data_IF_121087385406
#
_entry.id   IF_121087385406
#
_cell.length_a   1.000
_cell.length_b   1.000
_cell.length_c   1.000
_cell.angle_alpha   90.00
_cell.angle_beta   90.00
_cell.angle_gamma   90.00
#
_symmetry.space_group_name_H-M   'P 1'
#
loop_
_entity.id
_entity.type
_entity.pdbx_description
1 polymer ?
#
# COMPACT_ATOMS: atom_id res chain seq x y z
N UNK A 1 -35.48 54.79 -69.15
CA UNK A 1 -34.24 54.55 -69.54
C UNK A 1 -32.94 54.00 -68.98
N UNK A 2 -32.75 53.27 -67.76
CA UNK A 2 -31.84 52.73 -67.59
C UNK A 2 -31.55 51.64 -66.96
N UNK A 3 -31.05 50.85 -67.56
CA UNK A 3 -30.74 49.61 -66.82
C UNK A 3 -30.09 49.45 -65.76
N UNK A 4 -30.72 48.37 -64.72
CA UNK A 4 -29.97 47.90 -63.70
C UNK A 4 -29.27 46.58 -64.25
N UNK A 5 -28.10 46.41 -63.92
CA UNK A 5 -27.69 44.90 -64.09
C UNK A 5 -27.35 44.57 -62.71
N UNK A 6 -27.92 43.65 -61.92
CA UNK A 6 -27.68 42.68 -60.77
C UNK A 6 -26.45 42.26 -61.07
N UNK A 7 -25.85 42.18 -60.15
CA UNK A 7 -24.45 41.33 -59.67
C UNK A 7 -24.96 40.25 -58.76
N UNK A 8 -25.44 39.04 -59.13
CA UNK A 8 -24.88 37.84 -57.96
C UNK A 8 -23.68 37.78 -57.61
N UNK A 9 -23.42 38.36 -56.20
CA UNK A 9 -22.39 37.77 -55.20
C UNK A 9 -22.47 36.50 -54.63
N UNK A 10 -21.63 35.18 -55.41
CA UNK A 10 -22.08 33.91 -54.86
C UNK A 10 -21.17 33.56 -53.80
N UNK A 11 -21.69 33.67 -52.27
CA UNK A 11 -20.98 33.32 -51.32
C UNK A 11 -20.66 31.62 -50.98
N UNK A 12 -18.86 31.50 -51.04
CA UNK A 12 -18.30 30.39 -51.31
C UNK A 12 -18.31 29.69 -49.70
N UNK A 13 -19.45 29.65 -48.92
CA UNK A 13 -18.89 29.13 -47.73
C UNK A 13 -18.23 27.94 -47.62
N UNK A 14 -16.83 28.21 -47.14
CA UNK A 14 -16.25 27.70 -46.43
C UNK A 14 -16.38 26.59 -45.32
N UNK A 15 -16.45 25.86 -45.22
CA UNK A 15 -16.77 24.71 -44.12
C UNK A 15 -15.49 23.97 -43.61
N UNK A 16 -15.38 24.94 -42.79
CA UNK A 16 -13.85 24.33 -41.85
C UNK A 16 -14.23 23.09 -41.10
N UNK A 17 -14.07 22.11 -41.49
CA UNK A 17 -14.35 20.53 -40.48
C UNK A 17 -13.11 21.13 -39.68
N UNK A 18 -13.52 21.11 -38.51
CA UNK A 18 -12.65 21.39 -37.43
C UNK A 18 -12.48 19.93 -37.04
N UNK A 19 -11.09 19.25 -37.56
CA UNK A 19 -10.78 17.82 -36.98
C UNK A 19 -10.20 18.41 -35.35
N UNK A 20 -11.56 17.96 -34.74
CA UNK A 20 -10.79 17.95 -33.51
C UNK A 20 -9.46 16.97 -33.95
N UNK A 21 -8.70 16.87 -33.40
CA UNK A 21 -7.50 15.85 -32.67
C UNK A 21 -7.92 15.75 -31.41
N UNK A 22 -8.48 15.05 -31.05
CA UNK A 22 -8.67 14.34 -30.14
C UNK A 22 -7.18 14.10 -29.55
N UNK A 23 -6.21 14.93 -28.73
CA UNK A 23 -4.79 14.89 -28.25
C UNK A 23 -5.01 13.70 -27.38
N UNK A 24 -4.90 12.59 -27.78
CA UNK A 24 -4.58 11.33 -27.31
C UNK A 24 -3.76 11.09 -26.15
N UNK A 25 -3.76 12.29 -25.16
CA UNK A 25 -3.36 11.86 -23.42
C UNK A 25 -3.82 10.82 -23.25
N UNK A 26 -3.17 10.15 -22.40
CA UNK A 26 -3.44 8.90 -21.47
C UNK A 26 -4.08 9.46 -20.04
N UNK A 27 -5.47 9.16 -19.87
CA UNK A 27 -5.85 9.88 -18.68
C UNK A 27 -5.84 9.79 -17.74
N UNK A 28 -6.07 11.25 -17.35
CA UNK A 28 -5.06 11.42 -15.46
C UNK A 28 -5.69 9.81 -14.50
N UNK A 29 -4.49 9.45 -13.84
CA UNK A 29 -4.86 8.55 -12.40
C UNK A 29 -4.84 9.14 -11.20
N UNK A 30 -5.75 8.44 -10.20
CA UNK A 30 -5.44 9.16 -8.86
C UNK A 30 -4.73 7.83 -7.73
N UNK A 31 -3.95 8.19 -7.63
CA UNK A 31 -2.91 7.39 -6.70
C UNK A 31 -2.69 7.70 -5.15
N UNK A 32 -3.70 6.88 -4.03
CA UNK A 32 -3.74 6.55 -2.99
C UNK A 32 -2.86 5.44 -2.43
N UNK A 33 -2.65 6.04 -0.98
CA UNK A 33 -2.04 4.78 0.25
C UNK A 33 -2.35 4.81 1.53
N UNK A 34 -1.70 4.47 2.00
CA UNK A 34 -2.37 4.37 3.69
C UNK A 34 -1.63 5.06 4.34
N UNK A 35 -1.87 5.53 5.59
CA UNK A 35 -0.88 6.39 6.35
C UNK A 35 0.29 6.03 6.56
N UNK A 36 0.63 4.88 6.40
CA UNK A 36 2.35 4.88 6.79
C UNK A 36 3.38 4.99 6.06
N UNK A 37 5.07 5.05 6.42
CA UNK A 37 5.85 5.59 5.53
C UNK A 37 6.21 4.51 4.23
N UNK A 38 5.83 3.35 4.34
CA UNK A 38 5.88 2.21 3.34
C UNK A 38 4.81 2.42 2.14
N UNK A 39 3.72 2.38 1.93
CA UNK A 39 2.31 2.23 1.71
C UNK A 39 2.75 3.98 0.66
N UNK A 40 3.26 4.60 1.17
CA UNK A 40 3.26 6.10 0.39
C UNK A 40 4.51 6.36 -0.45
N UNK A 41 5.57 5.41 -0.14
CA UNK A 41 6.82 4.96 -1.07
C UNK A 41 6.52 4.22 -2.44
N UNK A 42 5.65 2.89 -1.76
CA UNK A 42 5.28 2.31 -2.62
C UNK A 42 4.30 2.97 -3.98
N UNK A 43 3.59 3.42 -3.51
CA UNK A 43 2.36 4.56 -4.04
C UNK A 43 3.22 5.12 -4.57
N UNK A 44 4.15 6.08 -4.37
CA UNK A 44 5.24 7.09 -5.16
C UNK A 44 5.89 6.35 -5.86
N UNK A 45 6.68 5.57 -5.92
CA UNK A 45 7.23 4.83 -6.65
C UNK A 45 6.25 4.45 -7.66
N UNK A 46 4.82 3.46 -7.78
CA UNK A 46 4.32 3.75 -8.93
C UNK A 46 3.73 5.07 -9.80
N UNK A 47 4.02 6.03 -8.95
CA UNK A 47 3.46 7.47 -9.14
C UNK A 47 4.62 8.24 -10.11
N UNK A 48 5.68 7.76 -9.81
CA UNK A 48 6.75 8.27 -10.89
C UNK A 48 6.96 7.40 -12.18
N UNK A 49 6.93 5.66 -11.88
CA UNK A 49 7.30 5.19 -13.00
C UNK A 49 6.09 5.50 -14.17
N UNK A 50 4.37 5.45 -13.65
CA UNK A 50 3.53 5.84 -14.62
C UNK A 50 3.76 7.34 -15.49
N UNK A 51 4.43 8.02 -14.48
CA UNK A 51 4.56 9.48 -15.11
C UNK A 51 6.14 9.61 -15.97
N UNK A 52 6.71 8.84 -15.46
CA UNK A 52 7.46 8.63 -16.60
C UNK A 52 7.23 7.75 -18.30
N UNK A 53 6.23 7.45 -18.12
CA UNK A 53 5.66 6.75 -18.80
C UNK A 53 4.40 7.72 -19.57
N UNK A 54 4.57 8.96 -19.35
CA UNK A 54 3.59 9.77 -19.80
C UNK A 54 2.14 9.44 -19.29
N UNK A 55 1.81 9.30 -18.07
CA UNK A 55 0.80 9.37 -17.26
C UNK A 55 0.83 10.89 -16.41
N UNK A 56 -0.37 11.41 -16.58
CA UNK A 56 -0.46 12.23 -15.50
C UNK A 56 -1.34 11.95 -14.00
N UNK A 57 -0.70 12.00 -13.17
CA UNK A 57 -0.67 11.16 -11.49
C UNK A 57 -1.20 12.55 -10.56
N UNK A 58 -2.04 11.95 -10.16
CA UNK A 58 -2.62 13.18 -9.02
C UNK A 58 -2.95 12.05 -8.06
N UNK A 59 -1.57 12.60 -6.90
CA UNK A 59 -1.52 12.08 -5.41
C UNK A 59 -2.81 12.40 -4.47
N UNK A 60 -3.00 11.15 -3.70
CA UNK A 60 -3.67 11.36 -2.39
C UNK A 60 -3.31 10.38 -1.47
N UNK A 61 -1.70 10.46 -1.15
CA UNK A 61 -1.21 9.65 -0.11
C UNK A 61 -1.20 9.85 1.25
N UNK A 62 -1.38 8.75 2.26
CA UNK A 62 -1.26 8.97 3.43
C UNK A 62 -2.77 9.36 4.09
N UNK A 63 -3.95 8.61 3.19
CA UNK A 63 -5.48 8.70 3.29
C UNK A 63 -5.39 8.43 4.88
N UNK A 64 -5.09 7.27 5.98
CA UNK A 64 -5.13 6.55 6.86
C UNK A 64 -4.89 5.08 6.83
N UNK A 65 -5.71 4.80 7.56
CA UNK A 65 -5.80 3.11 7.76
C UNK A 65 -6.62 2.51 6.74
N UNK A 66 -6.74 1.29 6.35
CA UNK A 66 -7.31 0.80 5.39
C UNK A 66 -8.77 0.51 5.38
N UNK A 67 -9.59 0.87 6.82
CA UNK A 67 -10.86 1.23 6.97
C UNK A 67 -10.93 2.35 6.34
N UNK A 68 -9.79 3.87 5.55
CA UNK A 68 -10.37 5.12 4.51
C UNK A 68 -9.75 4.89 3.59
N UNK A 69 -8.51 4.05 3.40
CA UNK A 69 -8.43 3.93 2.39
C UNK A 69 -8.50 3.22 0.91
N UNK A 70 -9.49 1.86 1.48
CA UNK A 70 -9.96 0.84 0.79
C UNK A 70 -11.26 1.34 0.45
N UNK A 71 -12.48 1.91 1.05
CA UNK A 71 -13.76 2.79 0.25
C UNK A 71 -13.42 3.75 -0.18
N UNK A 72 -11.83 4.54 -0.30
CA UNK A 72 -11.70 5.67 -1.16
C UNK A 72 -10.94 4.68 -2.83
N UNK A 73 -10.46 3.64 -2.44
CA UNK A 73 -10.04 3.08 -3.76
C UNK A 73 -11.80 2.38 -4.50
N UNK A 74 -12.78 2.11 -3.44
CA UNK A 74 -14.47 1.34 -3.96
C UNK A 74 -14.84 2.19 -4.65
N UNK A 75 -14.72 3.60 -3.95
CA UNK A 75 -16.08 4.91 -4.49
C UNK A 75 -15.40 5.75 -5.99
N UNK A 76 -14.13 5.24 -6.30
CA UNK A 76 -12.99 6.05 -7.09
C UNK A 76 -12.64 7.34 -6.59
N UNK A 77 -12.80 7.80 -5.50
CA UNK A 77 -12.00 8.71 -5.03
C UNK A 77 -9.87 8.37 -5.08
N UNK A 78 -10.34 7.40 -5.17
CA UNK A 78 -8.76 7.32 -6.25
C UNK A 78 -8.90 6.10 -6.77
N UNK A 79 -7.67 5.69 -7.87
CA UNK A 79 -7.80 4.69 -8.78
C UNK A 79 -7.03 3.75 -8.75
N UNK A 80 -5.74 4.11 -8.06
CA UNK A 80 -5.21 2.88 -7.61
C UNK A 80 -4.42 3.31 -6.51
N UNK A 81 -4.21 2.16 -5.79
CA UNK A 81 -3.19 2.18 -4.37
C UNK A 81 -2.42 1.01 -4.30
N UNK A 82 -0.91 0.77 -3.66
CA UNK A 82 -0.08 -0.36 -3.03
C UNK A 82 -1.44 -1.19 -2.01
N UNK A 83 -1.27 -2.39 -2.35
CA UNK A 83 -2.24 -2.93 -0.92
C UNK A 83 -1.50 -4.38 -0.62
N UNK A 84 -1.50 -4.90 0.90
CA UNK A 84 -0.85 -5.73 1.08
C UNK A 84 -1.96 -6.94 0.93
N UNK A 85 -1.45 -7.96 0.28
CA UNK A 85 -2.36 -9.02 -0.30
C UNK A 85 -3.61 -10.09 0.98
N UNK A 86 -2.60 -10.22 2.31
CA UNK A 86 -3.22 -11.13 2.98
C UNK A 86 -3.81 -9.93 4.32
N UNK A 87 -3.09 -9.31 4.78
CA UNK A 87 -3.95 -8.14 5.38
C UNK A 87 -5.59 -7.48 4.68
N UNK A 88 -4.81 -7.31 3.36
CA UNK A 88 -6.16 -6.87 2.74
C UNK A 88 -7.06 -7.37 2.31
N UNK A 89 -6.81 -9.21 2.50
CA UNK A 89 -7.78 -10.07 2.53
C UNK A 89 -8.89 -10.66 3.45
N UNK A 90 -8.01 -10.41 5.28
CA UNK A 90 -8.29 -10.57 5.54
C UNK A 90 -9.82 -9.00 6.49
N UNK A 91 -8.94 -8.36 5.95
CA UNK A 91 -10.48 -6.94 5.83
C UNK A 91 -11.41 -6.96 5.18
N UNK A 92 -11.34 -7.83 4.72
CA UNK A 92 -12.60 -8.47 3.80
C UNK A 92 -13.36 -9.48 4.14
N UNK A 93 -12.74 -10.64 4.37
CA UNK A 93 -12.72 -11.80 4.99
C UNK A 93 -11.53 -12.73 5.62
N UNK A 94 -11.81 -12.42 7.07
CA UNK A 94 -10.90 -12.97 7.99
C UNK A 94 -10.20 -14.44 7.64
N UNK A 95 -11.47 -15.39 7.54
CA UNK A 95 -11.63 -16.50 7.53
C UNK A 95 -10.60 -16.79 6.00
N UNK A 96 -10.04 -16.11 4.95
CA UNK A 96 -9.76 -16.91 4.09
C UNK A 96 -8.04 -16.80 4.08
N UNK A 97 -7.61 -15.37 4.62
CA UNK A 97 -6.02 -15.26 5.06
C UNK A 97 -5.28 -16.27 5.17
N UNK A 98 -4.56 -16.43 4.83
CA UNK A 98 -3.32 -17.94 4.98
C UNK A 98 -1.97 -17.23 4.33
N UNK A 99 -0.93 -18.31 4.77
CA UNK A 99 0.10 -18.02 4.63
C UNK A 99 0.84 -18.64 3.35
N UNK A 100 -0.17 -18.78 2.05
CA UNK A 100 -0.09 -18.58 0.88
C UNK A 100 -0.10 -17.46 -0.08
N UNK A 101 0.64 -16.73 -0.94
CA UNK A 101 0.55 -15.43 -0.74
C UNK A 101 -0.31 -15.65 -2.40
N UNK A 102 -0.37 -16.82 -3.20
CA UNK A 102 -1.00 -16.83 -4.56
C UNK A 102 -2.70 -17.14 -3.92
N UNK A 103 -2.74 -17.99 -2.62
CA UNK A 103 -3.60 -18.43 -2.71
C UNK A 103 -4.40 -16.94 -2.11
N UNK A 104 -3.59 -16.27 -1.81
CA UNK A 104 -4.56 -15.09 -0.86
C UNK A 104 -5.28 -13.64 -2.11
N UNK A 105 -3.93 -13.31 -3.24
CA UNK A 105 -4.36 -12.54 -4.48
C UNK A 105 -5.48 -13.37 -4.73
N UNK A 106 -5.46 -14.40 -5.33
CA UNK A 106 -6.47 -15.16 -5.71
C UNK A 106 -8.01 -14.66 -5.67
N UNK A 107 -7.61 -14.90 -3.56
CA UNK A 107 -8.89 -14.80 -3.05
C UNK A 107 -9.59 -13.18 -2.94
N UNK A 108 -8.59 -12.48 -2.82
CA UNK A 108 -8.69 -11.31 -2.59
C UNK A 108 -9.25 -10.57 -4.26
N UNK A 109 -8.95 -11.17 -4.95
CA UNK A 109 -9.02 -10.79 -6.30
C UNK A 109 -11.08 -11.05 -6.81
N UNK A 110 -11.42 -11.98 -6.20
CA UNK A 110 -12.22 -13.19 -6.19
C UNK A 110 -13.50 -12.27 -5.48
N UNK A 111 -12.71 -11.35 -4.07
CA UNK A 111 -13.76 -10.54 -3.76
C UNK A 111 -13.79 -9.15 -4.43
N UNK A 112 -12.43 -8.43 -4.97
CA UNK A 112 -12.45 -7.18 -5.29
C UNK A 112 -13.38 -6.80 -6.73
N UNK A 113 -13.47 -7.90 -7.88
CA UNK A 113 -13.77 -8.24 -8.82
C UNK A 113 -15.28 -7.70 -8.49
N UNK A 114 -15.83 -7.75 -7.40
CA UNK A 114 -17.56 -7.04 -7.79
C UNK A 114 -17.70 -5.74 -6.58
N UNK A 115 -16.47 -5.02 -5.93
CA UNK A 115 -17.06 -4.28 -5.11
C UNK A 115 -16.33 -2.50 -6.32
N UNK A 116 -17.08 -1.92 -5.95
CA UNK A 116 -16.39 -0.23 -6.61
C UNK A 116 -16.87 -0.15 -8.14
N UNK A 117 -17.61 -0.96 -8.96
CA UNK A 117 -17.21 -1.45 -10.40
C UNK A 117 -16.11 -2.05 -10.41
N UNK A 118 -15.48 -3.25 -9.52
CA UNK A 118 -14.37 -4.12 -10.19
C UNK A 118 -13.36 -3.35 -9.97
N UNK A 119 -12.14 -4.10 -9.29
CA UNK A 119 -11.11 -3.58 -8.73
C UNK A 119 -10.11 -4.86 -9.40
N UNK A 120 -9.21 -4.46 -9.99
CA UNK A 120 -8.12 -5.53 -10.42
C UNK A 120 -6.83 -5.60 -9.16
N UNK A 121 -6.63 -6.90 -8.98
CA UNK A 121 -5.31 -6.86 -7.94
C UNK A 121 -4.31 -7.15 -9.39
N UNK A 122 -3.16 -6.49 -9.33
CA UNK A 122 -2.05 -7.10 -10.42
C UNK A 122 -1.20 -7.64 -9.44
N UNK A 123 -0.16 -8.50 -10.38
CA UNK A 123 0.86 -9.09 -9.80
C UNK A 123 1.68 -8.51 -8.22
N UNK A 124 1.90 -9.44 -7.63
CA UNK A 124 2.28 -8.74 -6.08
C UNK A 124 3.89 -9.07 -6.40
N UNK A 125 4.51 -8.31 -5.07
CA UNK A 125 5.55 -8.03 -5.18
C UNK A 125 6.91 -9.30 -4.38
N UNK A 126 7.82 -9.77 -4.76
CA UNK A 126 8.73 -10.98 -3.76
C UNK A 126 8.28 -10.28 -1.94
N UNK A 127 8.32 -8.65 -1.96
CA UNK A 127 8.31 -8.46 -0.55
C UNK A 127 6.95 -8.67 -0.37
N UNK A 128 7.50 -8.99 1.23
CA UNK A 128 6.42 -9.13 2.72
C UNK A 128 6.52 -8.38 3.37
N UNK A 129 5.76 -7.76 3.96
CA UNK A 129 5.85 -6.97 5.00
C UNK A 129 4.07 -7.40 6.19
N UNK A 130 4.86 -8.16 7.13
CA UNK A 130 3.77 -8.88 8.11
C UNK A 130 3.66 -7.69 9.33
N UNK A 131 2.56 -7.77 10.73
CA UNK A 131 2.60 -7.33 11.77
C UNK A 131 3.69 -8.06 12.57
N UNK A 132 4.86 -7.47 13.39
CA UNK A 132 5.75 -8.18 13.65
C UNK A 132 5.90 -7.45 14.90
N UNK A 133 5.11 -8.44 16.45
CA UNK A 133 5.39 -8.21 17.81
C UNK A 133 6.93 -7.99 18.05
N UNK A 134 7.18 -7.26 18.56
CA UNK A 134 8.71 -7.05 18.78
C UNK A 134 8.47 -6.45 20.25
N UNK A 135 9.93 -7.09 21.20
CA UNK A 135 10.86 -6.34 22.45
C UNK A 135 11.69 -5.73 22.58
N UNK A 136 12.11 -5.05 23.61
CA UNK A 136 13.31 -4.90 23.89
C UNK A 136 14.40 -6.36 24.26
N UNK A 137 15.49 -6.28 24.00
CA UNK A 137 16.23 -7.54 23.87
C UNK A 137 16.29 -7.50 26.12
N UNK A 138 16.21 -6.71 26.82
CA UNK A 138 16.15 -6.73 28.41
C UNK A 138 14.48 -7.12 28.70
N UNK A 139 13.61 -6.70 27.85
CA UNK A 139 12.63 -7.59 28.12
C UNK A 139 12.63 -9.46 27.66
N UNK A 140 12.93 -9.21 26.74
CA UNK A 140 13.05 -10.92 25.91
C UNK A 140 13.81 -10.94 26.92
N UNK A 141 14.78 -10.88 27.69
CA UNK A 141 16.17 -12.04 28.33
C UNK A 141 14.91 -12.01 30.00
N UNK A 142 14.48 -11.10 30.61
CA UNK A 142 13.95 -10.71 31.99
C UNK A 142 12.44 -11.85 31.63
N UNK A 143 11.54 -11.66 30.81
CA UNK A 143 10.75 -12.78 30.79
C UNK A 143 10.43 -13.90 29.64
N UNK A 144 12.12 -14.23 29.26
CA UNK A 144 12.56 -15.71 28.10
C UNK A 144 11.50 -15.69 27.44
N UNK A 145 10.99 -14.59 26.21
CA UNK A 145 10.73 -14.14 25.49
C UNK A 145 11.17 -14.60 23.81
N UNK A 146 10.51 -15.55 23.39
CA UNK A 146 11.28 -15.67 22.01
C UNK A 146 9.92 -15.82 21.09
N UNK A 147 8.95 -16.29 21.27
CA UNK A 147 8.21 -16.42 20.66
C UNK A 147 6.23 -15.65 21.22
N UNK A 148 5.37 -15.79 20.61
CA UNK A 148 4.21 -15.07 20.86
C UNK A 148 3.44 -15.70 21.35
N UNK A 149 3.80 -16.85 22.30
CA UNK A 149 2.90 -17.90 23.13
C UNK A 149 3.64 -17.55 24.70
N UNK A 150 4.99 -16.86 24.66
CA UNK A 150 5.63 -17.04 25.75
C UNK A 150 4.70 -15.38 26.41
N UNK A 151 4.77 -14.92 25.92
CA UNK A 151 3.83 -13.54 26.44
C UNK A 151 2.94 -13.95 27.05
N UNK A 152 2.05 -15.01 27.09
CA UNK A 152 0.34 -15.14 27.60
C UNK A 152 0.60 -15.14 28.99
N UNK A 153 1.68 -15.90 29.52
CA UNK A 153 1.69 -15.80 31.08
C UNK A 153 2.08 -14.79 31.82
N UNK A 154 2.58 -13.38 31.06
CA UNK A 154 2.87 -12.38 31.40
C UNK A 154 2.19 -11.12 31.30
N UNK A 155 1.11 -11.33 30.30
CA UNK A 155 0.94 -10.27 29.22
C UNK A 155 0.24 -8.54 29.99
N UNK A 156 -0.31 -9.01 31.20
CA UNK A 156 -0.61 -8.31 32.06
C UNK A 156 0.89 -7.33 32.97
N UNK A 157 1.68 -7.74 33.05
CA UNK A 157 2.84 -7.50 33.80
C UNK A 157 3.39 -6.48 32.78
N UNK A 158 3.03 -6.37 30.83
CA UNK A 158 3.76 -5.95 30.03
C UNK A 158 2.78 -4.88 29.37
N UNK A 159 3.38 -3.56 29.26
CA UNK A 159 2.56 -2.79 28.32
C UNK A 159 2.81 -2.65 26.81
N UNK A 160 1.79 -2.86 26.59
CA UNK A 160 1.77 -3.24 24.78
C UNK A 160 1.20 -1.82 23.71
N UNK A 161 2.15 -1.98 23.10
CA UNK A 161 2.06 -0.97 22.05
C UNK A 161 1.13 -1.32 20.79
N UNK A 162 0.02 -0.74 20.38
CA UNK A 162 -0.76 -1.62 19.22
C UNK A 162 -1.14 -0.66 18.27
N UNK A 163 -1.36 -1.07 17.20
CA UNK A 163 -1.76 0.02 16.35
C UNK A 163 -3.24 0.63 16.65
N UNK A 164 -3.67 1.63 16.21
CA UNK A 164 -4.66 2.55 16.79
C UNK A 164 -5.67 1.61 16.00
N UNK A 165 -5.74 0.35 14.83
CA UNK A 165 -7.11 0.24 13.93
C UNK A 165 -6.75 -1.17 15.04
N UNK A 166 -6.09 -1.71 15.97
CA UNK A 166 -5.94 -3.23 16.30
C UNK A 166 -7.26 -3.77 16.80
N UNK A 167 -8.34 -2.63 17.39
CA UNK A 167 -9.27 -3.32 18.14
C UNK A 167 -10.33 -3.81 17.25
N UNK A 168 -10.09 -3.56 16.11
CA UNK A 168 -11.01 -3.80 14.86
C UNK A 168 -10.74 -4.66 13.58
N UNK A 169 -9.37 -4.54 13.58
CA UNK A 169 -7.84 -5.22 12.95
C UNK A 169 -8.51 -6.60 12.91
N UNK A 170 -8.92 -7.72 12.27
CA UNK A 170 -8.71 -8.57 12.12
C UNK A 170 -7.53 -10.03 12.29
N UNK A 171 -6.32 -9.24 12.17
CA UNK A 171 -5.11 -10.00 12.07
C UNK A 171 -4.31 -9.23 13.27
N UNK A 172 -5.02 -8.22 13.95
CA UNK A 172 -4.23 -8.18 15.59
C UNK A 172 -5.16 -8.59 16.64
N UNK A 173 -6.29 -7.73 17.08
CA UNK A 173 -6.78 -7.70 18.56
C UNK A 173 -7.78 -9.23 18.50
N UNK A 174 -8.29 -9.54 17.52
CA UNK A 174 -8.96 -10.43 17.66
C UNK A 174 -8.17 -12.05 17.05
N UNK A 175 -7.23 -12.20 16.21
CA UNK A 175 -6.39 -13.15 16.24
C UNK A 175 -5.08 -13.28 17.96
N UNK A 176 -4.96 -12.39 17.74
CA UNK A 176 -3.84 -12.37 19.09
C UNK A 176 -4.84 -13.42 20.70
N UNK A 177 -5.96 -12.71 20.70
CA UNK A 177 -7.56 -13.29 21.62
C UNK A 177 -7.64 -14.85 20.84
N UNK A 178 -7.95 -15.29 19.35
CA UNK A 178 -8.37 -16.37 19.35
C UNK A 178 -6.99 -17.60 19.51
N UNK A 179 -5.98 -16.75 19.04
CA UNK A 179 -4.56 -18.17 18.77
C UNK A 179 -3.89 -17.97 19.97
N UNK A 180 -3.58 -16.70 20.99
CA UNK A 180 -2.98 -17.09 21.89
C UNK A 180 -3.10 -16.53 23.29
N UNK A 181 -4.76 -16.48 23.25
CA UNK A 181 -5.46 -16.24 24.60
C UNK A 181 -5.09 -15.01 24.78
N UNK A 182 -4.08 -13.84 24.08
CA UNK A 182 -4.67 -12.42 24.81
C UNK A 182 -5.09 -11.66 24.32
N UNK A 183 -5.21 -11.09 25.84
CA UNK A 183 -6.25 -9.62 25.91
C UNK A 183 -5.79 -8.79 26.63
N UNK A 184 -4.22 -7.95 26.70
CA UNK A 184 -3.93 -7.47 27.37
C UNK A 184 -4.56 -5.77 28.09
N UNK A 185 -4.60 -5.75 29.12
CA UNK A 185 -4.87 -4.34 29.68
C UNK A 185 -4.11 -3.66 29.69
N UNK A 186 -3.21 -3.47 29.39
CA UNK A 186 -2.16 -2.16 29.35
C UNK A 186 -2.11 -1.81 28.51
N UNK A 187 -2.58 -1.05 27.48
CA UNK A 187 -2.37 -0.93 25.95
C UNK A 187 -2.06 0.52 25.95
N UNK A 188 -1.40 0.77 24.81
CA UNK A 188 -1.11 2.49 24.71
C UNK A 188 -1.26 2.73 22.94
N UNK A 189 -2.28 2.92 22.55
CA UNK A 189 -2.61 2.69 20.65
C UNK A 189 -1.90 3.73 20.20
N UNK A 190 -0.96 3.46 18.83
CA UNK A 190 0.01 4.14 17.94
C UNK A 190 -0.34 4.01 16.82
N UNK A 191 0.08 4.92 16.28
CA UNK A 191 -0.02 4.36 14.71
C UNK A 191 0.87 2.98 14.04
N UNK A 192 0.31 2.86 13.16
CA UNK A 192 0.82 1.23 12.85
C UNK A 192 2.51 1.72 12.59
N UNK A 193 3.18 0.31 11.94
CA UNK A 193 4.32 0.46 11.45
C UNK A 193 5.19 1.98 11.45
N UNK A 194 5.00 2.35 12.35
CA UNK A 194 5.66 4.08 12.90
C UNK A 194 6.85 4.17 13.83
N UNK A 195 7.64 5.33 13.36
CA UNK A 195 8.43 5.53 14.28
C UNK A 195 8.10 5.79 15.70
N UNK A 196 6.92 6.31 15.96
CA UNK A 196 6.18 7.00 17.22
C UNK A 196 6.60 5.33 18.00
N UNK A 197 6.08 4.19 17.55
CA UNK A 197 5.86 3.38 17.66
C UNK A 197 7.22 2.36 18.14
N UNK A 198 8.39 2.63 17.25
CA UNK A 198 9.46 2.03 17.43
C UNK A 198 10.20 2.95 18.60
N UNK A 199 9.89 4.30 18.91
CA UNK A 199 10.67 5.42 19.66
C UNK A 199 9.94 5.24 21.24
N UNK A 200 8.19 4.53 21.77
CA UNK A 200 7.82 4.21 22.50
C UNK A 200 8.45 3.26 23.29
N UNK A 201 8.75 2.02 21.95
CA UNK A 201 9.43 0.80 22.70
C UNK A 201 10.89 1.14 23.19
N UNK A 202 12.09 1.49 22.34
CA UNK A 202 13.29 2.10 22.81
C UNK A 202 12.96 3.11 24.20
N UNK A 203 12.31 3.90 24.46
CA UNK A 203 12.19 4.60 25.56
C UNK A 203 11.39 4.17 26.37
N UNK A 204 11.15 3.01 26.90
CA UNK A 204 10.24 2.37 27.65
C UNK A 204 8.90 2.56 28.08
N UNK A 205 8.71 3.09 27.33
CA UNK A 205 6.92 3.43 27.38
C UNK A 205 5.57 2.78 27.55
N UNK A 206 6.46 1.38 26.34
CA UNK A 206 5.92 0.42 26.25
C UNK A 206 7.18 -0.61 26.00
N UNK A 207 6.43 -2.26 26.93
CA UNK A 207 7.49 -3.07 26.45
C UNK A 207 7.37 -3.95 24.78
N UNK A 208 6.24 -4.54 24.36
CA UNK A 208 5.79 -5.12 23.36
C UNK A 208 5.61 -3.62 22.46
N UNK A 209 5.89 -4.26 21.28
CA UNK A 209 5.09 -2.91 20.28
C UNK A 209 4.93 -3.95 19.02
N UNK A 210 4.00 -3.19 18.34
CA UNK A 210 3.59 -4.02 16.92
C UNK A 210 3.92 -2.72 15.80
N UNK A 211 5.07 -3.32 15.29
CA UNK A 211 5.83 -3.46 14.05
C UNK A 211 5.48 -3.91 12.87
N UNK A 212 5.67 -3.02 11.94
CA UNK A 212 5.92 -3.37 10.63
C UNK A 212 7.37 -4.57 10.88
N UNK A 213 7.13 -5.85 9.57
CA UNK A 213 7.96 -6.74 9.21
C UNK A 213 9.32 -6.01 9.11
N UNK A 214 9.70 -5.15 7.70
CA UNK A 214 10.22 -4.82 6.61
C UNK A 214 10.85 -3.57 7.69
N UNK A 215 10.58 -2.75 9.33
CA UNK A 215 10.64 -1.55 9.67
C UNK A 215 12.12 -1.41 10.37
N UNK A 216 12.71 -1.02 9.46
CA UNK A 216 14.29 -1.01 10.15
C UNK A 216 14.50 -0.21 11.20
N UNK A 217 13.43 -0.32 12.12
CA UNK A 217 14.32 0.39 13.43
C UNK A 217 13.98 -0.98 14.20
N UNK A 218 13.97 -2.24 13.82
CA UNK A 218 13.66 -3.39 14.33
C UNK A 218 15.48 -3.44 14.92
N UNK A 219 16.11 -3.41 13.54
CA UNK A 219 17.72 -3.82 13.47
C UNK A 219 18.70 -2.48 13.81
N UNK A 220 18.23 -1.64 13.65
CA UNK A 220 18.43 -0.29 14.37
C UNK A 220 18.61 -0.22 15.89
N UNK A 221 17.72 -0.45 16.64
CA UNK A 221 17.44 -0.47 17.97
C UNK A 221 18.27 -1.99 18.64
N UNK A 222 18.41 -3.25 18.00
CA UNK A 222 18.61 -4.29 18.44
C UNK A 222 17.47 -5.12 18.97
N UNK A 223 15.74 -4.62 18.49
CA UNK A 223 14.72 -5.10 18.64
C UNK A 223 14.60 -6.66 18.08
N UNK A 224 13.95 -7.73 19.47
CA UNK A 224 14.19 -8.98 19.32
C UNK A 224 12.67 -9.33 18.75
N UNK A 225 11.84 -9.86 17.35
CA UNK A 225 11.27 -9.87 16.69
C UNK A 225 10.07 -11.89 17.64
N UNK A 226 9.23 -11.15 18.18
CA UNK A 226 8.58 -12.64 18.49
C UNK A 226 8.43 -13.35 17.91
N UNK A 227 8.26 -14.95 17.45
CA UNK A 227 8.20 -15.91 16.67
C UNK A 227 6.64 -16.08 16.60
N UNK A 228 5.73 -15.28 15.26
CA UNK A 228 4.45 -15.98 15.16
C UNK A 228 3.97 -17.30 15.44
N UNK A 229 4.05 -18.18 16.79
CA UNK A 229 3.88 -19.36 16.42
C UNK A 229 3.16 -20.08 16.51
N UNK A 230 2.33 -18.91 16.11
CA UNK A 230 0.62 -19.84 15.70
C UNK A 230 0.11 -19.51 14.45
N UNK A 231 1.33 -18.80 13.62
CA UNK A 231 0.59 -18.12 12.46
C UNK A 231 -0.51 -17.48 12.19
N UNK A 232 -0.34 -16.41 13.12
CA UNK A 232 -1.76 -15.56 12.59
C UNK A 232 -1.80 -14.31 11.71
N UNK A 233 -0.26 -14.16 11.12
CA UNK A 233 0.00 -12.61 10.11
C UNK A 233 -0.19 -13.76 8.68
N UNK A 234 -1.24 -13.61 7.81
CA UNK A 234 -0.91 -14.01 6.37
C UNK A 234 0.14 -13.31 5.55
N UNK A 235 0.40 -14.16 4.89
CA UNK A 235 1.26 -13.78 3.87
C UNK A 235 1.17 -12.41 3.25
N UNK A 236 1.94 -11.41 3.38
CA UNK A 236 1.17 -10.03 3.02
C UNK A 236 2.96 -9.67 2.01
N UNK A 237 2.36 -9.84 0.87
CA UNK A 237 3.06 -9.34 -0.15
C UNK A 237 2.30 -8.33 -0.93
N UNK A 238 2.97 -7.13 -1.71
CA UNK A 238 2.47 -5.79 -1.89
C UNK A 238 2.22 -6.02 -3.28
N UNK A 239 0.51 -5.84 -3.61
CA UNK A 239 0.12 -5.85 -5.11
C UNK A 239 -0.17 -4.64 -5.26
N UNK A 240 0.20 -3.83 -6.95
CA UNK A 240 -1.35 -3.03 -6.93
C UNK A 240 -2.69 -2.89 -7.02
N UNK A 241 -3.30 -2.47 -6.41
CA UNK A 241 -5.04 -2.56 -7.26
C UNK A 241 -5.37 -1.28 -8.02
N UNK A 242 -6.32 -1.82 -8.88
CA UNK A 242 -6.82 -0.47 -10.10
C UNK A 242 -7.72 -0.66 -10.29
N UNK A 243 -8.50 0.28 -10.10
CA UNK A 243 -10.16 0.30 -10.42
C UNK A 243 -10.32 -0.17 -12.47
N UNK A 244 -11.41 -1.12 -12.34
CA UNK A 244 -11.50 -1.29 -13.65
C UNK A 244 -12.46 -0.48 -14.49
N UNK A 245 -12.93 0.58 -14.24
CA UNK A 245 -13.34 2.05 -14.73
C UNK A 245 -12.24 2.59 -14.62
N UNK A 246 -10.76 2.73 -14.31
CA UNK A 246 -9.96 3.53 -15.08
C UNK A 246 -9.25 2.81 -16.16
N UNK A 247 -9.06 1.39 -15.72
CA UNK A 247 -8.28 0.40 -17.21
C UNK A 247 -9.28 0.34 -18.43
N UNK A 248 -10.53 0.68 -18.28
CA UNK A 248 -11.52 0.70 -19.25
C UNK A 248 -11.62 2.12 -20.13
N UNK A 249 -10.77 3.11 -19.62
CA UNK A 249 -10.61 4.22 -20.18
C UNK A 249 -9.22 4.17 -21.32
N UNK A 250 -8.31 3.23 -20.54
CA UNK A 250 -7.40 2.86 -21.80
C UNK A 250 -7.16 2.34 -22.80
N UNK A 251 -6.68 2.54 -23.89
CA UNK A 251 -6.85 1.91 -25.48
C UNK A 251 -6.28 0.22 -24.49
N UNK A 252 -6.47 -0.86 -25.54
CA UNK A 252 -5.91 -2.27 -25.05
C UNK A 252 -4.65 -2.27 -25.09
N UNK A 253 -3.85 -1.43 -26.25
CA UNK A 253 -1.98 -1.43 -26.23
C UNK A 253 -1.86 -0.52 -25.14
N UNK A 254 -2.30 0.53 -24.19
CA UNK A 254 -2.16 0.99 -23.66
C UNK A 254 -2.44 0.73 -22.13
N UNK A 255 -3.70 -0.21 -22.01
CA UNK A 255 -3.98 -0.97 -20.66
C UNK A 255 -2.81 -2.08 -20.68
N UNK A 256 -2.84 -2.79 -21.87
CA UNK A 256 -1.13 -3.82 -21.81
C UNK A 256 0.41 -3.14 -20.96
N UNK A 257 0.58 -1.82 -21.90
CA UNK A 257 1.62 -1.27 -21.17
C UNK A 257 1.36 -0.69 -19.56
N UNK A 258 0.25 -0.21 -18.97
CA UNK A 258 0.16 0.15 -17.91
C UNK A 258 0.35 -0.95 -17.38
N UNK A 259 -0.19 -1.85 -17.41
CA UNK A 259 -0.42 -3.20 -16.44
C UNK A 259 1.43 -3.80 -16.49
N UNK A 260 2.06 -4.31 -17.45
CA UNK A 260 3.07 -4.46 -17.48
C UNK A 260 4.18 -3.90 -16.56
N UNK A 261 3.77 -2.32 -17.29
CA UNK A 261 4.87 -1.34 -15.98
C UNK A 261 5.11 -1.53 -14.89
N UNK A 262 3.35 -1.62 -14.20
CA UNK A 262 3.47 -1.82 -12.86
C UNK A 262 3.62 -3.20 -11.99
N UNK A 263 3.73 -4.35 -13.09
CA UNK A 263 3.86 -5.15 -12.33
C UNK A 263 5.70 -5.59 -12.47
N UNK A 264 6.34 -5.00 -13.77
CA UNK A 264 7.70 -4.92 -13.53
C UNK A 264 8.16 -4.26 -12.58
N UNK A 265 8.09 -3.16 -11.90
CA UNK A 265 8.03 -2.58 -10.78
C UNK A 265 7.72 -3.25 -9.50
N UNK A 266 6.87 -4.08 -9.58
CA UNK A 266 6.62 -4.63 -8.40
C UNK A 266 7.57 -6.19 -7.80
N UNK A 267 7.58 -6.72 -9.86
CA UNK A 267 8.61 -8.13 -9.57
C UNK A 267 10.40 -7.34 -8.95
N UNK A 268 10.39 -6.06 -8.83
CA UNK A 268 11.90 -5.71 -8.57
C UNK A 268 11.61 -5.39 -7.39
N UNK A 269 10.89 -5.77 -6.39
CA UNK A 269 10.85 -5.19 -4.88
C UNK A 269 10.50 -6.31 -4.14
N UNK A 270 11.98 -7.15 -3.29
CA UNK A 270 12.25 -7.86 -2.71
C UNK A 270 11.98 -7.39 -1.44
N UNK A 271 12.32 -8.12 -0.20
CA UNK A 271 11.80 -7.52 1.16
C UNK A 271 13.15 -6.86 1.56
N UNK A 272 14.39 -7.64 1.16
CA UNK A 272 15.43 -6.64 1.49
C UNK A 272 15.46 -5.08 1.16
N UNK A 273 15.35 -4.83 0.36
CA UNK A 273 15.13 -3.77 -0.78
C UNK A 273 13.98 -2.93 -0.04
N UNK A 274 13.07 -3.56 -0.26
CA UNK A 274 11.69 -2.72 1.09
C UNK A 274 12.27 -1.95 1.73
N UNK A 275 13.29 -2.92 2.82
CA UNK A 275 13.33 -2.59 4.41
C UNK A 275 14.52 -1.53 4.26
N UNK A 276 15.38 -1.63 3.14
CA UNK A 276 16.33 -0.85 2.64
C UNK A 276 16.11 0.93 2.57
N UNK A 277 14.87 0.66 1.49
CA UNK A 277 14.21 1.93 1.17
C UNK A 277 13.47 2.62 2.60
N UNK A 278 13.01 2.01 2.94
CA UNK A 278 12.09 1.71 4.30
C UNK A 278 13.59 2.94 6.01
N UNK A 279 14.32 2.67 5.43
CA UNK A 279 15.28 2.76 6.31
C UNK A 279 15.74 4.07 6.16
N UNK A 280 16.09 4.30 4.50
CA UNK A 280 16.20 5.94 4.14
C UNK A 280 14.88 6.70 4.57
N UNK A 281 13.59 6.34 4.46
CA UNK A 281 12.22 7.07 4.46
C UNK A 281 12.47 7.96 6.37
N UNK A 282 12.42 6.40 7.27
CA UNK A 282 11.95 6.54 8.13
C UNK A 282 12.70 6.66 9.17
N UNK A 283 14.48 6.54 9.07
CA UNK A 283 15.44 7.15 9.84
C UNK A 283 16.36 7.62 9.74
N UNK A 284 16.63 7.65 8.23
CA UNK A 284 17.37 8.82 7.89
C UNK A 284 17.02 9.99 7.35
N UNK A 285 15.68 10.04 7.32
CA UNK A 285 14.65 11.21 7.31
C UNK A 285 14.64 11.61 5.48
N UNK A 286 14.85 10.79 4.83
CA UNK A 286 15.05 11.36 3.25
C UNK A 286 13.54 11.44 3.15
N UNK A 287 13.24 12.28 1.53
CA UNK A 287 12.15 12.58 1.28
C UNK A 287 11.48 11.66 0.21
N UNK A 288 10.43 11.06 0.66
CA UNK A 288 9.72 9.95 -0.17
C UNK A 288 9.88 10.00 -1.53
N UNK A 289 9.58 10.83 -1.98
CA UNK A 289 9.92 11.38 -3.65
C UNK A 289 11.20 11.18 -3.94
N UNK A 290 12.59 11.37 -3.34
CA UNK A 290 13.63 11.53 -3.62
C UNK A 290 14.18 10.07 -3.47
N UNK A 291 13.69 9.24 -2.31
CA UNK A 291 14.23 7.70 -2.47
C UNK A 291 13.12 6.90 -3.52
N UNK A 292 11.98 7.17 -3.92
CA UNK A 292 11.69 6.35 -4.78
C UNK A 292 12.06 6.94 -6.40
N UNK A 293 12.74 8.26 -6.54
CA UNK A 293 13.35 8.98 -7.74
C UNK A 293 14.41 7.70 -7.90
N UNK A 294 15.58 8.30 -6.68
CA UNK A 294 16.97 7.08 -7.08
C UNK A 294 17.16 5.38 -7.24
N UNK A 295 15.85 4.99 -6.74
CA UNK A 295 15.46 4.15 -6.77
C UNK A 295 15.16 3.36 -7.81
N UNK A 296 14.35 4.15 -8.72
CA UNK A 296 13.53 4.38 -9.95
C UNK A 296 14.72 3.94 -10.98
N UNK A 297 15.69 5.11 -11.01
CA UNK A 297 16.97 5.80 -11.75
C UNK A 297 17.63 4.25 -11.59
N UNK A 298 17.97 3.61 -10.38
CA UNK A 298 18.96 2.61 -10.31
C UNK A 298 18.67 1.05 -10.96
N UNK A 299 17.07 1.56 -10.91
CA UNK A 299 16.32 0.03 -11.96
C UNK A 299 15.58 0.30 -13.19
N UNK A 300 16.25 1.27 -13.97
CA UNK A 300 16.15 2.06 -14.91
C UNK A 300 14.85 2.10 -15.72
N UNK A 301 13.61 2.40 -14.62
CA UNK A 301 12.31 2.80 -14.73
C UNK A 301 12.01 3.88 -15.19
N UNK A 302 12.95 5.30 -14.52
CA UNK A 302 13.01 6.78 -15.24
C UNK A 302 14.60 7.11 -15.61
N UNK A 303 14.66 8.54 -16.39
CA UNK A 303 16.24 8.50 -17.06
C UNK A 303 16.80 9.58 -15.70
#
# INVERSE_FOLDING_TARGET
>A
MRKLRTLALGAMMLVLVGACASGGGKPAIKIGSDGFYESKLMAEIYAQALEANGYTVQRNLGLGSRAVSAPALESGQIDLKPEYIGSGLAYYDKTRATGDPAANEAALQAILATRGGGITVLNYSPAQDQNAFVVRKDTATQFKLTKMSDTTAVQNQLKWGLATDCPTNPVCAAALKSAYGLAPTNVTLLAACSTPMAQALANRTIDVGELCSTQPDIAVNGFVVLQDDRQTQPADNIAPLVRNDYLAKLSASDRTAFESLLNSVSARMDTATLTSLGKEVSVDNKDVAAVATEWLKANGFVK
#
